data_IF_027966992695
#
_entry.id   IF_027966992695
#
_cell.length_a   1.000
_cell.length_b   1.000
_cell.length_c   1.000
_cell.angle_alpha   90.00
_cell.angle_beta   90.00
_cell.angle_gamma   90.00
#
_symmetry.space_group_name_H-M   'P 1'
#
loop_
_entity.id
_entity.type
_entity.pdbx_description
1 polymer ?
#
# COMPACT_ATOMS: atom_id res chain seq x y z
N UNK A 1 25.97 -4.60 -6.97
CA UNK A 1 24.43 -4.73 -7.31
C UNK A 1 23.35 -3.71 -6.90
N UNK A 2 22.67 -3.25 -7.82
CA UNK A 2 21.64 -2.30 -7.51
C UNK A 2 20.36 -2.29 -6.52
N UNK A 3 20.40 -3.67 -6.44
CA UNK A 3 19.23 -3.68 -5.20
C UNK A 3 20.16 -4.03 -3.64
N UNK A 4 19.21 -3.29 -2.95
CA UNK A 4 19.84 -3.26 -1.09
C UNK A 4 18.65 -2.51 -0.71
N UNK A 5 18.94 -2.73 0.70
CA UNK A 5 17.46 -2.33 1.55
C UNK A 5 17.13 -1.09 1.10
N UNK A 6 15.58 -0.49 1.34
CA UNK A 6 14.77 0.06 0.88
C UNK A 6 14.63 0.47 -0.78
N UNK A 7 15.32 -0.57 -1.58
CA UNK A 7 14.89 -0.41 -3.44
C UNK A 7 13.94 -0.36 -3.09
N UNK A 8 13.49 0.08 -4.06
CA UNK A 8 11.74 0.56 -4.97
C UNK A 8 11.74 -0.45 -6.00
N UNK A 9 10.63 -1.57 -6.35
CA UNK A 9 10.36 -2.85 -7.28
C UNK A 9 9.14 -2.52 -7.84
N UNK A 10 9.33 -1.68 -8.99
CA UNK A 10 8.26 -1.94 -9.86
C UNK A 10 7.39 -3.16 -10.27
N UNK A 11 6.63 -3.21 -9.81
CA UNK A 11 5.46 -4.65 -10.15
C UNK A 11 3.78 -4.29 -10.64
N UNK A 12 3.19 -4.97 -11.55
CA UNK A 12 2.15 -5.17 -12.11
C UNK A 12 1.01 -4.86 -10.73
N UNK A 13 0.08 -4.54 -10.96
CA UNK A 13 -1.53 -4.88 -10.63
C UNK A 13 -1.47 -6.30 -10.31
N UNK A 14 -1.42 -7.19 -11.06
CA UNK A 14 -1.70 -8.60 -11.12
C UNK A 14 -0.77 -9.43 -10.39
N UNK A 15 0.73 -8.99 -10.26
CA UNK A 15 1.67 -9.22 -9.20
C UNK A 15 1.19 -9.00 -8.29
N UNK A 16 0.52 -8.04 -7.85
CA UNK A 16 -0.28 -8.17 -6.10
C UNK A 16 -1.46 -8.41 -5.87
N UNK A 17 -2.25 -8.10 -6.47
CA UNK A 17 -3.16 -8.55 -6.42
C UNK A 17 -4.06 -9.14 -7.67
N UNK A 18 -3.71 -10.18 -7.80
CA UNK A 18 -4.10 -10.90 -9.03
C UNK A 18 -5.74 -11.42 -8.98
N UNK A 19 -6.09 -11.42 -8.26
CA UNK A 19 -7.75 -11.29 -8.06
C UNK A 19 -8.37 -10.07 -7.62
N UNK A 20 -7.87 -8.80 -7.97
CA UNK A 20 -8.41 -7.31 -7.62
C UNK A 20 -8.47 -6.92 -6.21
N UNK A 21 -8.70 -5.94 -5.88
CA UNK A 21 -8.91 -5.40 -4.44
C UNK A 21 -9.64 -4.39 -4.58
N UNK A 22 -10.60 -3.96 -3.63
CA UNK A 22 -11.82 -3.14 -3.05
C UNK A 22 -11.21 -1.86 -2.33
N UNK A 23 -11.46 -0.87 -2.47
CA UNK A 23 -11.02 0.35 -1.70
C UNK A 23 -11.62 0.17 -0.43
N UNK A 24 -11.31 0.02 1.16
CA UNK A 24 -12.04 0.00 1.99
C UNK A 24 -12.79 2.04 2.16
N UNK A 25 -13.85 2.05 2.42
CA UNK A 25 -14.51 3.44 2.39
C UNK A 25 -13.71 4.23 3.55
N UNK A 26 -13.72 5.55 3.46
CA UNK A 26 -13.18 6.66 4.30
C UNK A 26 -11.70 6.07 4.58
N UNK A 27 -10.64 5.42 3.47
CA UNK A 27 -9.86 4.93 3.95
C UNK A 27 -8.51 5.90 3.51
N UNK A 28 -8.59 6.90 2.59
CA UNK A 28 -7.76 7.85 2.06
C UNK A 28 -7.43 8.54 2.77
N UNK A 29 -6.28 8.60 3.25
CA UNK A 29 -5.98 9.67 4.70
C UNK A 29 -4.32 10.15 4.51
N UNK A 30 -4.21 11.49 4.79
CA UNK A 30 -2.66 12.13 4.98
C UNK A 30 -2.29 11.34 5.75
N UNK A 31 -0.31 10.47 4.96
CA UNK A 31 0.13 10.12 5.91
C UNK A 31 1.21 11.24 6.71
N UNK A 32 1.06 11.39 8.36
CA UNK A 32 1.80 12.42 9.09
C UNK A 32 3.46 11.87 9.56
N UNK A 33 4.42 12.82 9.32
CA UNK A 33 5.28 12.47 10.28
C UNK A 33 5.20 12.97 11.72
N UNK A 34 5.94 12.48 12.66
CA UNK A 34 6.00 13.07 14.13
C UNK A 34 7.16 13.26 14.13
N UNK A 35 7.60 14.33 14.52
CA UNK A 35 9.03 15.40 15.03
C UNK A 35 8.84 14.71 17.03
N UNK A 36 9.52 14.02 16.94
CA UNK A 36 10.35 14.14 18.80
C UNK A 36 10.15 14.82 19.40
N UNK A 37 11.09 15.75 18.83
CA UNK A 37 12.02 16.58 19.58
C UNK A 37 10.73 17.98 19.77
N UNK A 38 9.78 18.19 18.67
CA UNK A 38 8.64 19.50 18.59
C UNK A 38 7.23 18.88 19.05
N UNK A 39 7.47 18.01 19.16
CA UNK A 39 6.03 17.06 19.69
C UNK A 39 5.21 17.29 18.62
N UNK A 40 5.32 17.95 17.23
CA UNK A 40 4.57 18.58 16.13
C UNK A 40 4.03 17.18 15.36
N UNK A 41 3.06 17.42 14.61
CA UNK A 41 3.07 16.41 13.22
C UNK A 41 3.08 17.45 12.12
N UNK A 42 3.46 16.48 11.08
CA UNK A 42 3.74 17.50 9.95
C UNK A 42 3.52 16.37 8.83
N UNK A 43 2.67 16.86 7.64
CA UNK A 43 2.57 16.01 6.68
C UNK A 43 3.99 15.86 6.02
N UNK A 44 4.11 14.21 5.77
CA UNK A 44 4.60 13.25 5.34
C UNK A 44 5.20 13.63 3.76
N UNK A 45 6.42 13.41 3.26
CA UNK A 45 6.99 13.84 2.08
C UNK A 45 8.04 12.84 1.97
N UNK A 46 7.77 12.12 0.32
CA UNK A 46 8.45 11.17 0.32
C UNK A 46 10.33 11.59 -0.13
N UNK A 47 11.30 10.85 -0.17
CA UNK A 47 12.46 11.43 0.00
C UNK A 47 12.92 11.22 -0.94
N UNK A 48 12.54 10.00 -2.40
CA UNK A 48 12.85 10.15 -3.87
C UNK A 48 12.26 11.04 -4.83
N UNK A 49 10.88 11.08 -3.86
CA UNK A 49 10.05 12.27 -5.26
C UNK A 49 9.83 13.59 -4.43
N UNK A 50 10.20 14.04 -3.40
CA UNK A 50 9.64 15.08 -2.79
C UNK A 50 7.82 15.19 -2.46
N UNK A 51 7.03 14.28 -2.85
CA UNK A 51 5.80 14.65 -3.16
C UNK A 51 5.27 14.09 -2.02
N UNK A 52 4.02 14.74 -1.36
CA UNK A 52 3.21 14.18 -0.45
C UNK A 52 3.35 12.96 -0.66
N UNK A 53 2.91 12.26 0.66
CA UNK A 53 2.23 10.36 1.01
C UNK A 53 0.97 11.01 1.61
N UNK A 54 0.11 10.30 0.78
CA UNK A 54 -0.95 9.56 1.25
C UNK A 54 -1.05 8.24 1.15
N UNK A 55 -2.25 7.97 2.22
CA UNK A 55 -2.24 6.14 2.09
C UNK A 55 -4.07 6.25 2.37
N UNK A 56 -4.33 4.75 1.43
CA UNK A 56 -5.59 3.78 1.53
C UNK A 56 -5.33 2.54 2.13
N UNK A 57 -6.19 2.24 2.76
CA UNK A 57 -6.61 0.46 2.64
C UNK A 57 -7.19 0.17 1.73
N UNK A 58 -7.03 -1.44 1.08
CA UNK A 58 -7.74 -2.02 0.12
C UNK A 58 -7.93 -3.47 0.56
N UNK A 59 -9.01 -4.07 0.31
CA UNK A 59 -9.45 -5.19 0.98
C UNK A 59 -9.02 -6.17 -0.30
N UNK A 60 -7.88 -7.13 -0.10
CA UNK A 60 -7.29 -7.97 -1.17
C UNK A 60 -9.02 -9.08 -1.42
N UNK A 61 -9.11 -9.55 -3.07
CA UNK A 61 -9.83 -10.53 -3.15
C UNK A 61 -9.61 -12.17 -3.46
N UNK A 62 -7.74 -12.05 -3.23
CA UNK A 62 -7.65 -13.22 -2.80
C UNK A 62 -8.21 -14.56 -1.93
N UNK A 63 -9.14 -15.13 -2.71
CA UNK A 63 -9.87 -16.73 -1.61
C UNK A 63 -9.19 -16.73 -0.66
N UNK A 64 -7.73 -17.22 -0.72
CA UNK A 64 -7.02 -17.89 0.16
C UNK A 64 -6.67 -17.39 1.67
N UNK A 65 -7.08 -15.99 1.45
CA UNK A 65 -6.89 -14.91 2.50
C UNK A 65 -8.04 -15.03 3.61
N UNK A 66 -7.07 -14.65 4.98
CA UNK A 66 -8.14 -14.82 5.95
C UNK A 66 -8.40 -13.39 6.85
N UNK A 67 -9.20 -13.07 7.10
CA UNK A 67 -9.43 -12.08 8.61
C UNK A 67 -8.30 -10.45 7.96
N UNK A 68 -7.26 -10.60 9.14
CA UNK A 68 -6.71 -8.70 9.08
C UNK A 68 -5.49 -9.13 7.58
N UNK A 69 -5.26 -10.37 6.87
CA UNK A 69 -4.46 -10.44 6.07
C UNK A 69 -4.82 -10.27 4.78
N UNK A 70 -6.65 -10.04 4.58
CA UNK A 70 -6.95 -8.86 3.29
C UNK A 70 -7.05 -8.26 3.57
N UNK A 71 -7.22 -7.45 4.41
CA UNK A 71 -6.62 -5.69 4.38
C UNK A 71 -4.87 -5.17 3.95
N UNK A 72 -5.00 -4.52 3.01
CA UNK A 72 -3.61 -4.01 2.47
C UNK A 72 -3.27 -2.67 2.60
N UNK A 73 -2.39 -2.07 3.25
CA UNK A 73 -2.07 -0.52 3.20
C UNK A 73 -1.33 -0.18 1.91
N UNK A 74 -1.89 0.72 1.11
CA UNK A 74 -1.13 1.10 -0.05
C UNK A 74 -0.70 2.69 0.14
N UNK A 75 0.33 3.30 0.01
CA UNK A 75 0.69 4.19 0.06
C UNK A 75 0.85 5.47 -1.41
N UNK A 76 0.01 6.36 -1.39
CA UNK A 76 0.16 7.00 -2.66
C UNK A 76 0.98 8.60 -2.95
N UNK A 77 1.85 8.53 -3.57
CA UNK A 77 2.43 9.69 -4.00
C UNK A 77 1.90 10.74 -5.26
N UNK A 78 1.51 11.89 -4.42
CA UNK A 78 0.67 12.47 -5.44
C UNK A 78 1.01 14.25 -4.66
N UNK A 79 0.35 14.91 -5.55
CA UNK A 79 0.31 16.52 -4.69
C UNK A 79 -0.73 16.73 -4.39
N UNK A 80 -1.35 16.37 -4.67
CA UNK A 80 -3.15 16.32 -3.91
C UNK A 80 -3.48 14.82 -3.05
N UNK A 81 -4.19 15.22 -2.37
CA UNK A 81 -5.08 14.12 -1.82
C UNK A 81 -5.84 13.45 -2.88
N UNK A 82 -5.90 12.04 -2.70
CA UNK A 82 -6.52 11.15 -4.16
C UNK A 82 -7.99 11.05 -3.36
N UNK A 83 -8.71 11.16 -4.66
CA UNK A 83 -9.92 11.12 -4.16
C UNK A 83 -11.01 9.35 -4.89
N UNK A 84 -11.43 9.15 -4.12
CA UNK A 84 -12.44 7.56 -4.42
C UNK A 84 -12.53 7.67 -6.06
N UNK A 85 -12.35 6.95 -6.70
CA UNK A 85 -12.14 7.16 -8.34
C UNK A 85 -13.65 7.32 -8.54
N UNK A 86 -14.97 6.25 -7.92
CA UNK A 86 -16.14 6.39 -8.54
C UNK A 86 -16.92 7.15 -7.14
N UNK A 87 -16.42 7.01 -5.67
CA UNK A 87 -17.62 7.13 -4.60
C UNK A 87 -18.02 6.12 -4.35
N UNK A 88 -18.25 5.14 -4.74
CA UNK A 88 -19.43 3.93 -4.87
C UNK A 88 -18.15 3.16 -3.19
N UNK A 89 -19.17 3.07 -2.00
CA UNK A 89 -18.54 2.03 -1.23
C UNK A 89 -17.97 0.54 -1.92
N UNK A 90 -16.82 0.28 -1.35
CA UNK A 90 -15.79 -0.68 -1.68
C UNK A 90 -15.92 -1.04 -3.58
N UNK A 91 -15.70 -0.07 -3.94
CA UNK A 91 -15.33 0.31 -5.54
C UNK A 91 -13.72 -0.79 -5.51
N UNK A 92 -13.99 -1.60 -6.77
CA UNK A 92 -12.78 -2.09 -7.39
C UNK A 92 -11.55 -1.00 -7.85
N UNK A 93 -10.74 -1.30 -7.41
CA UNK A 93 -9.50 0.04 -7.77
C UNK A 93 -8.25 -0.87 -8.31
N UNK A 94 -7.61 -0.08 -9.22
CA UNK A 94 -6.48 -0.20 -9.57
C UNK A 94 -5.23 0.62 -9.26
N UNK A 95 -3.71 0.57 -9.11
CA UNK A 95 -2.62 1.34 -8.91
C UNK A 95 -2.21 2.02 -9.71
N UNK A 96 -1.89 3.01 -10.28
CA UNK A 96 -0.69 3.04 -10.93
C UNK A 96 0.78 3.60 -10.40
N UNK A 97 2.04 2.85 -11.34
CA UNK A 97 3.26 3.35 -11.05
C UNK A 97 3.13 2.49 -9.59
N UNK A 98 2.33 1.21 -9.11
CA UNK A 98 2.38 0.29 -8.45
C UNK A 98 4.09 0.10 -8.32
N UNK A 99 4.61 -0.03 -6.62
CA UNK A 99 6.49 -0.52 -6.69
C UNK A 99 5.91 -1.12 -5.31
N UNK A 100 6.49 -2.07 -4.71
CA UNK A 100 6.86 -2.68 -3.97
C UNK A 100 8.27 -2.63 -2.85
N UNK A 101 8.68 -2.38 -1.86
CA UNK A 101 9.88 -2.54 -1.33
C UNK A 101 9.55 -3.93 0.32
N UNK A 102 10.48 -4.80 -0.38
CA UNK A 102 9.96 -5.80 0.89
C UNK A 102 11.21 -5.39 1.76
N UNK A 103 10.76 -5.48 3.31
CA UNK A 103 11.69 -5.55 4.39
C UNK A 103 11.22 -6.42 5.24
N UNK A 104 11.99 -6.24 6.50
CA UNK A 104 11.42 -7.36 7.46
C UNK A 104 11.13 -6.51 8.63
N UNK A 105 9.96 -7.66 9.28
CA UNK A 105 9.03 -6.84 10.38
C UNK A 105 9.53 -7.50 11.41
N UNK A 106 9.82 -6.82 11.99
CA UNK A 106 10.67 -6.86 13.59
C UNK A 106 9.44 -6.92 15.11
N UNK A 107 8.56 -6.19 14.72
CA UNK A 107 7.58 -5.90 15.82
C UNK A 107 7.08 -6.88 16.62
N UNK A 108 7.20 -8.26 16.67
CA UNK A 108 7.16 -9.41 17.89
C UNK A 108 8.23 -10.01 17.96
N UNK A 109 9.35 -9.47 17.79
CA UNK A 109 10.85 -9.49 18.40
C UNK A 109 10.79 -8.69 19.77
N UNK A 110 10.63 -9.69 20.77
CA UNK A 110 10.52 -8.81 22.40
C UNK A 110 11.86 -9.27 22.65
N UNK A 111 13.62 -9.38 22.23
CA UNK A 111 14.54 -9.87 22.64
C UNK A 111 15.00 -10.61 23.35
N UNK A 112 13.82 -11.50 23.54
CA UNK A 112 13.77 -12.94 24.59
C UNK A 112 13.30 -14.00 24.26
N UNK A 113 14.46 -15.10 23.14
CA UNK A 113 14.35 -16.19 22.46
C UNK A 113 13.76 -15.61 21.27
N UNK A 114 12.88 -16.92 20.68
CA UNK A 114 12.60 -16.96 18.99
C UNK A 114 12.03 -15.48 18.74
N UNK A 115 12.61 -14.86 17.93
CA UNK A 115 12.29 -13.65 16.74
C UNK A 115 11.59 -13.67 16.25
N UNK A 116 10.33 -13.32 16.12
CA UNK A 116 8.88 -13.15 15.22
C UNK A 116 9.18 -12.70 13.72
N UNK A 117 10.63 -12.16 13.85
CA UNK A 117 10.64 -11.77 12.62
C UNK A 117 10.27 -12.56 11.24
N UNK A 118 9.64 -11.47 10.40
CA UNK A 118 8.77 -11.94 9.21
C UNK A 118 9.22 -11.03 8.00
N UNK A 119 9.40 -11.73 6.77
CA UNK A 119 9.25 -10.74 5.71
C UNK A 119 7.61 -9.73 5.02
N UNK A 120 7.80 -8.86 4.69
CA UNK A 120 6.95 -7.96 5.02
C UNK A 120 7.35 -7.05 3.50
N UNK A 121 6.31 -6.07 2.49
CA UNK A 121 6.18 -5.53 1.93
C UNK A 121 5.26 -4.17 2.29
N UNK A 122 6.09 -3.62 1.71
CA UNK A 122 5.59 -2.12 1.67
C UNK A 122 5.46 -2.17 0.03
N UNK A 123 3.97 -1.24 -0.29
CA UNK A 123 3.42 -0.74 -1.56
C UNK A 123 3.49 0.58 -1.52
N UNK A 124 3.78 1.04 -2.91
CA UNK A 124 3.00 2.32 -3.16
C UNK A 124 3.27 2.45 -4.64
N UNK A 125 2.05 3.52 -5.07
CA UNK A 125 1.77 4.10 -6.10
C UNK A 125 1.80 5.57 -6.20
N UNK A 126 1.82 5.45 -7.47
CA UNK A 126 1.68 7.24 -8.09
C UNK A 126 0.24 7.54 -8.31
N UNK A 127 -0.87 6.73 -7.83
CA UNK A 127 -2.46 7.12 -8.27
C UNK A 127 -3.24 6.15 -7.75
N UNK A 128 -4.65 6.10 -8.01
CA UNK A 128 -5.45 5.31 -8.02
C UNK A 128 -6.36 5.36 -9.02
N UNK A 129 -7.11 4.59 -9.92
CA UNK A 129 -8.52 5.04 -10.33
C UNK A 129 -9.15 3.49 -10.34
N UNK A 130 -10.46 3.42 -10.90
CA UNK A 130 -11.24 2.64 -10.85
C UNK A 130 -10.76 1.88 -11.78
N UNK A 131 -11.23 0.24 -11.37
CA UNK A 131 -11.11 -1.04 -12.22
C UNK A 131 -12.18 -1.15 -13.60
N UNK A 132 -11.63 -1.12 -14.34
CA UNK A 132 -12.66 -1.31 -15.62
C UNK A 132 -13.34 -2.61 -15.71
N UNK A 133 -13.08 -3.45 -15.30
CA UNK A 133 -13.46 -4.94 -15.35
C UNK A 133 -12.99 -4.98 -13.94
N UNK A 134 -13.70 -6.78 -12.92
CA UNK A 134 -13.27 -7.52 -12.81
C UNK A 134 -12.22 -8.15 -13.36
N UNK A 135 -10.85 -8.46 -12.33
CA UNK A 135 -9.90 -9.05 -13.57
C UNK A 135 -10.81 -10.30 -14.64
N UNK A 136 -10.66 -9.86 -15.52
CA UNK A 136 -11.66 -11.09 -16.30
C UNK A 136 -10.70 -12.14 -16.19
N UNK A 137 -10.88 -13.33 -15.58
CA UNK A 137 -10.47 -14.72 -15.47
C UNK A 137 -10.36 -14.64 -16.90
N UNK A 138 -9.28 -14.60 -17.53
CA UNK A 138 -9.35 -15.52 -18.76
C UNK A 138 -9.82 -16.23 -18.99
N UNK A 139 -11.15 -16.20 -19.73
CA UNK A 139 -11.90 -17.36 -19.76
C UNK A 139 -11.44 -18.37 -21.27
N UNK A 140 -9.84 -18.27 -21.50
CA UNK A 140 -9.08 -18.24 -22.29
C UNK A 140 -8.54 -20.33 -22.09
#
# INVERSE_FOLDING_TARGET
>A
MALRNGSRLGVSMHDVFPHGCHLVPGSITEVLDYDEATGRRSPAVDKYTGKPVFQCRVSDMDPDLEGRQRETVVKILADRMPTPPTGVAFELVEFDGLQVTPYVDTGRCQGKGRCGARMAFSLRATGIKSARSAPKQDAA
#
